data_IF_901817864283
#
_entry.id   IF_901817864283
#
_cell.length_a   1.000
_cell.length_b   1.000
_cell.length_c   1.000
_cell.angle_alpha   90.00
_cell.angle_beta   90.00
_cell.angle_gamma   90.00
#
_symmetry.space_group_name_H-M   'P 1'
#
loop_
_entity.id
_entity.type
_entity.pdbx_description
1 polymer ?
#
# COMPACT_ATOMS: atom_id res chain seq x y z
N UNK A 1 0.76 53.64 3.72
CA UNK A 1 1.94 52.82 3.64
C UNK A 1 2.01 51.58 4.96
N UNK A 2 1.01 50.66 5.12
CA UNK A 2 0.90 49.78 6.16
C UNK A 2 0.42 48.22 5.50
N UNK A 3 1.15 48.06 4.74
CA UNK A 3 0.67 46.50 3.94
C UNK A 3 1.55 45.65 4.50
N UNK A 4 1.43 44.38 5.59
CA UNK A 4 2.21 43.14 5.79
C UNK A 4 2.10 42.77 7.42
N UNK A 5 0.84 43.35 8.06
CA UNK A 5 0.29 41.93 8.86
C UNK A 5 -0.89 41.29 8.82
N UNK A 6 -0.70 40.13 7.54
CA UNK A 6 -1.48 39.65 7.42
C UNK A 6 -0.74 37.96 8.05
N UNK A 7 -1.09 37.93 9.29
CA UNK A 7 -1.73 36.77 9.72
C UNK A 7 -0.63 35.19 9.48
N UNK A 8 0.49 35.51 10.29
CA UNK A 8 0.91 34.12 10.29
C UNK A 8 -0.11 33.31 11.32
N UNK A 9 -1.42 32.82 10.91
CA UNK A 9 -2.04 32.36 11.64
C UNK A 9 -1.72 31.02 11.89
N UNK A 10 -0.97 30.66 13.29
CA UNK A 10 -0.22 29.46 13.56
C UNK A 10 -1.39 28.56 13.69
N UNK A 11 -1.12 27.43 12.62
CA UNK A 11 -2.01 26.63 12.12
C UNK A 11 -1.80 25.71 13.60
N UNK A 12 -2.74 25.68 14.10
CA UNK A 12 -2.51 25.05 15.15
C UNK A 12 -2.25 23.41 15.09
N UNK A 13 -1.72 22.62 15.52
CA UNK A 13 -1.09 20.82 14.97
C UNK A 13 -2.76 20.56 14.90
N UNK A 14 -3.42 19.86 14.33
CA UNK A 14 -4.57 19.47 14.39
C UNK A 14 -4.17 18.01 14.54
N UNK A 15 -5.00 17.51 15.53
CA UNK A 15 -4.98 15.88 15.97
C UNK A 15 -5.33 14.75 14.94
N UNK A 16 -6.28 15.39 14.03
CA UNK A 16 -6.40 14.80 13.04
C UNK A 16 -5.28 14.74 11.80
N UNK A 17 -4.36 15.48 11.59
CA UNK A 17 -3.12 15.32 11.11
C UNK A 17 -2.00 13.79 11.64
N UNK A 18 -2.07 13.95 12.59
CA UNK A 18 -1.26 12.52 13.23
C UNK A 18 -2.13 11.05 13.17
N UNK A 19 -3.14 11.18 13.09
CA UNK A 19 -3.94 10.41 12.66
C UNK A 19 -3.69 9.79 11.13
N UNK A 20 -4.13 11.01 10.26
CA UNK A 20 -3.76 10.61 9.00
C UNK A 20 -1.84 9.72 8.72
N UNK A 21 -0.72 10.80 9.51
CA UNK A 21 0.45 9.99 9.14
C UNK A 21 0.23 8.57 9.83
N UNK A 22 -0.72 8.40 11.25
CA UNK A 22 -0.17 7.03 11.96
C UNK A 22 -1.09 5.86 10.82
N UNK A 23 -2.12 6.36 9.96
CA UNK A 23 -3.36 5.54 9.05
C UNK A 23 -2.30 4.91 8.28
N UNK A 24 -1.68 6.01 7.35
CA UNK A 24 -0.58 5.84 6.20
C UNK A 24 0.27 5.24 6.62
N UNK A 25 0.77 5.52 7.43
CA UNK A 25 2.25 4.40 8.35
C UNK A 25 1.85 2.91 8.82
N UNK A 26 0.68 2.59 9.19
CA UNK A 26 -0.18 1.04 9.16
C UNK A 26 -0.28 0.78 7.57
N UNK A 27 -1.03 1.25 7.25
CA UNK A 27 -1.18 0.58 5.44
C UNK A 27 -0.19 0.75 5.20
N UNK A 28 0.85 1.44 4.98
CA UNK A 28 2.20 1.42 4.20
C UNK A 28 3.21 -0.16 4.82
N UNK A 29 3.03 -0.24 6.29
CA UNK A 29 3.78 -1.49 7.02
C UNK A 29 2.92 -2.44 6.65
N UNK A 30 1.57 -2.69 6.67
CA UNK A 30 0.72 -3.67 6.26
C UNK A 30 1.01 -4.02 4.93
N UNK A 31 1.20 -3.32 4.06
CA UNK A 31 1.08 -3.37 2.50
C UNK A 31 2.50 -4.22 2.23
N UNK A 32 3.69 -3.62 2.86
CA UNK A 32 4.91 -4.44 2.57
C UNK A 32 5.38 -5.80 3.57
N UNK A 33 4.60 -5.46 5.11
CA UNK A 33 4.86 -7.31 5.38
C UNK A 33 3.89 -8.27 4.53
N UNK A 34 2.84 -8.09 3.71
CA UNK A 34 2.15 -8.85 2.76
C UNK A 34 3.19 -9.54 1.94
N UNK A 35 3.65 -8.31 1.08
CA UNK A 35 4.61 -8.66 0.37
C UNK A 35 4.92 -9.42 0.33
N UNK A 36 6.37 -9.07 1.41
CA UNK A 36 7.32 -9.70 1.85
C UNK A 36 7.41 -11.05 2.42
N UNK A 37 6.21 -11.33 3.17
CA UNK A 37 5.22 -12.50 3.84
C UNK A 37 5.13 -13.79 2.71
N UNK A 38 4.84 -13.18 1.40
CA UNK A 38 4.56 -14.18 0.59
C UNK A 38 6.19 -14.38 -0.50
N UNK A 39 6.55 -13.65 -0.28
CA UNK A 39 8.39 -14.04 -0.95
C UNK A 39 9.01 -15.01 0.12
N UNK A 40 8.79 -14.58 1.49
CA UNK A 40 8.97 -16.03 2.69
C UNK A 40 8.71 -17.25 2.45
N UNK A 41 7.27 -17.21 2.42
CA UNK A 41 6.10 -18.26 1.85
C UNK A 41 6.32 -18.54 0.68
N UNK A 42 7.25 -18.37 -0.46
CA UNK A 42 6.96 -19.40 -1.72
C UNK A 42 7.53 -20.25 -1.64
N UNK A 43 8.35 -20.63 -1.02
CA UNK A 43 8.67 -22.76 -0.86
C UNK A 43 7.69 -23.81 -0.23
N UNK A 44 6.99 -22.86 0.57
CA UNK A 44 5.89 -23.78 0.79
C UNK A 44 4.54 -24.10 0.26
N UNK A 45 4.66 -22.40 -0.64
CA UNK A 45 3.57 -22.41 -1.80
C UNK A 45 3.71 -23.12 -2.51
N UNK A 46 4.96 -23.31 -2.97
CA UNK A 46 5.86 -23.94 -4.38
C UNK A 46 5.41 -25.41 -4.39
N UNK A 47 5.58 -26.20 -2.67
CA UNK A 47 5.71 -27.36 -2.61
C UNK A 47 4.48 -28.04 -2.28
N UNK A 48 3.20 -27.32 -1.50
CA UNK A 48 2.21 -27.34 -1.20
C UNK A 48 1.42 -27.61 -2.72
N UNK A 49 1.31 -26.52 -3.63
CA UNK A 49 0.86 -26.64 -4.94
C UNK A 49 1.34 -27.38 -6.15
N UNK A 50 2.33 -27.77 -5.82
CA UNK A 50 3.02 -28.69 -6.75
C UNK A 50 3.88 -27.92 -7.77
N UNK A 51 4.27 -26.85 -7.62
CA UNK A 51 4.41 -25.37 -8.93
C UNK A 51 6.23 -25.54 -9.23
N UNK A 52 6.49 -25.24 -10.11
CA UNK A 52 7.76 -25.24 -10.49
C UNK A 52 8.31 -23.62 -10.14
N UNK A 53 10.11 -23.41 -10.19
CA UNK A 53 10.29 -22.08 -10.40
C UNK A 53 9.78 -21.12 -11.20
N UNK A 54 9.56 -21.40 -12.25
CA UNK A 54 9.47 -20.50 -13.34
C UNK A 54 7.52 -19.65 -12.88
N UNK A 55 6.53 -20.62 -12.34
CA UNK A 55 5.20 -20.67 -12.13
C UNK A 55 5.06 -19.75 -10.86
N UNK A 56 5.93 -19.92 -10.07
CA UNK A 56 5.61 -18.39 -8.85
C UNK A 56 6.82 -17.72 -9.67
N UNK A 57 7.66 -17.64 -10.72
CA UNK A 57 8.31 -16.27 -11.35
C UNK A 57 7.10 -15.44 -12.05
N UNK A 58 6.29 -16.10 -12.50
CA UNK A 58 5.44 -15.59 -13.42
C UNK A 58 3.93 -14.96 -13.07
N UNK A 59 3.76 -15.43 -11.11
CA UNK A 59 3.11 -15.03 -10.31
C UNK A 59 3.77 -14.02 -9.75
N UNK A 60 4.76 -13.95 -9.18
CA UNK A 60 5.46 -12.48 -8.63
C UNK A 60 5.35 -11.37 -9.92
N UNK A 61 6.16 -11.67 -11.27
CA UNK A 61 5.35 -10.84 -12.19
C UNK A 61 4.12 -10.13 -12.42
N UNK A 62 3.41 -10.98 -12.62
CA UNK A 62 2.27 -10.43 -12.93
C UNK A 62 1.60 -9.85 -11.90
N UNK A 63 2.09 -9.98 -10.40
CA UNK A 63 1.89 -8.64 -9.30
C UNK A 63 2.24 -7.78 -9.34
N UNK A 64 3.47 -7.86 -9.47
CA UNK A 64 3.71 -6.23 -10.01
C UNK A 64 3.62 -5.43 -11.60
N UNK A 65 3.44 -5.92 -12.57
CA UNK A 65 2.49 -5.77 -13.50
C UNK A 65 1.40 -5.27 -13.16
N UNK A 66 0.63 -5.84 -12.59
CA UNK A 66 -0.57 -5.53 -12.53
C UNK A 66 -0.60 -4.05 -11.11
N UNK A 67 0.19 -4.35 -10.37
CA UNK A 67 0.53 -3.30 -9.56
C UNK A 67 1.13 -1.85 -10.37
N UNK A 68 1.77 -1.90 -10.94
CA UNK A 68 2.36 -0.86 -11.76
C UNK A 68 1.92 -0.17 -12.58
N UNK A 69 0.38 -1.19 -13.66
CA UNK A 69 -0.15 -0.61 -14.61
C UNK A 69 -1.91 0.21 -13.95
N UNK A 70 -1.90 -0.78 -12.54
CA UNK A 70 -2.92 0.32 -11.60
C UNK A 70 -2.09 1.28 -10.69
N UNK A 71 -1.52 1.94 -10.39
CA UNK A 71 -1.00 2.84 -10.02
C UNK A 71 -1.54 4.25 -10.72
N UNK A 72 -1.18 4.60 -12.05
CA UNK A 72 -2.00 5.76 -12.49
C UNK A 72 -3.74 5.68 -12.22
N UNK A 73 -4.19 4.66 -12.47
CA UNK A 73 -5.73 5.10 -12.76
C UNK A 73 -6.42 4.60 -11.27
N UNK A 74 -5.48 4.14 -10.12
CA UNK A 74 -5.68 4.59 -8.87
C UNK A 74 -5.34 5.82 -8.21
N UNK A 75 -4.85 5.99 -8.46
CA UNK A 75 -4.33 7.74 -8.41
C UNK A 75 -5.37 8.62 -8.49
N UNK A 76 -6.02 8.16 -9.83
CA UNK A 76 -7.28 8.94 -10.68
C UNK A 76 -8.19 9.06 -10.33
N UNK A 77 -8.36 7.59 -9.63
CA UNK A 77 -9.74 7.09 -8.50
C UNK A 77 -9.54 8.29 -7.80
N UNK A 78 -8.68 7.76 -7.08
CA UNK A 78 -8.36 8.51 -5.73
C UNK A 78 -8.94 10.18 -5.55
N UNK A 79 -8.07 10.84 -6.37
CA UNK A 79 -8.43 12.48 -6.82
C UNK A 79 -9.91 12.34 -7.26
N UNK A 80 -10.83 11.57 -8.06
CA UNK A 80 -12.03 12.32 -7.94
C UNK A 80 -13.07 11.37 -7.18
N UNK A 81 -13.03 10.49 -6.36
CA UNK A 81 -13.85 10.10 -5.36
C UNK A 81 -13.42 10.04 -3.96
N UNK A 82 -12.57 10.71 -3.48
CA UNK A 82 -11.86 10.81 -2.73
C UNK A 82 -10.97 9.80 -1.85
N UNK A 83 -9.80 10.68 -1.66
CA UNK A 83 -8.73 9.79 -1.01
C UNK A 83 -8.91 8.94 -0.25
N UNK A 84 -9.60 9.43 0.87
CA UNK A 84 -10.25 7.91 2.24
C UNK A 84 -10.97 7.23 2.34
N UNK A 85 -12.11 7.60 1.02
CA UNK A 85 -13.33 6.03 0.55
C UNK A 85 -12.21 5.67 -0.35
N UNK A 86 -11.25 5.94 -1.24
CA UNK A 86 -10.31 5.45 -2.07
C UNK A 86 -9.45 4.34 -1.31
N UNK A 87 -8.68 4.68 -0.44
CA UNK A 87 -7.66 3.89 0.17
C UNK A 87 -8.19 3.15 1.19
N UNK A 88 -9.48 2.87 2.02
CA UNK A 88 -10.57 2.23 2.50
C UNK A 88 -10.76 0.85 0.89
N UNK A 89 -11.01 1.24 0.38
CA UNK A 89 -11.07 0.19 -0.93
C UNK A 89 -10.33 -0.11 -0.87
N UNK A 90 -8.58 -0.03 -1.36
CA UNK A 90 -8.12 -0.80 -1.96
C UNK A 90 -7.56 -1.71 -0.72
N UNK A 91 -7.36 -1.44 0.70
CA UNK A 91 -7.00 -2.01 1.41
C UNK A 91 -8.13 -3.34 1.92
N UNK A 92 -9.59 -2.90 1.72
CA UNK A 92 -10.16 -4.11 1.70
C UNK A 92 -10.15 -4.67 0.58
N UNK A 93 -10.09 -4.25 -0.92
CA UNK A 93 -9.68 -5.17 -2.08
C UNK A 93 -8.34 -6.04 -2.12
N UNK A 94 -7.34 -5.56 -1.45
CA UNK A 94 -6.25 -5.98 -1.25
C UNK A 94 -6.19 -7.07 -0.26
N UNK A 95 -6.73 -6.90 0.72
CA UNK A 95 -7.37 -8.04 1.83
C UNK A 95 -8.08 -9.54 1.48
N UNK A 96 -8.78 -8.73 0.47
CA UNK A 96 -9.74 -9.93 0.11
C UNK A 96 -9.08 -11.13 -0.68
N UNK A 97 -8.17 -10.40 -1.61
CA UNK A 97 -7.58 -11.33 -2.83
C UNK A 97 -6.39 -11.96 -1.28
N UNK A 98 -5.76 -11.33 -0.64
CA UNK A 98 -5.05 -11.84 0.18
C UNK A 98 -5.56 -13.60 0.92
N UNK A 99 -6.35 -13.66 1.52
CA UNK A 99 -7.49 -14.41 1.74
C UNK A 99 -7.62 -15.19 0.75
N UNK A 100 -8.42 -15.24 0.10
CA UNK A 100 -8.18 -16.00 -0.94
C UNK A 100 -7.22 -16.95 -1.36
N UNK A 101 -5.80 -16.07 -1.77
CA UNK A 101 -4.69 -16.36 -1.72
C UNK A 101 -4.27 -17.81 -0.80
N UNK A 102 -4.95 -18.42 0.02
CA UNK A 102 -4.77 -19.52 1.01
C UNK A 102 -6.06 -20.05 0.68
N UNK A 103 -6.67 -20.03 0.05
CA UNK A 103 -7.34 -20.63 -0.95
C UNK A 103 -7.30 -21.61 -2.10
N UNK A 104 -6.55 -20.67 -2.67
CA UNK A 104 -5.55 -21.55 -4.09
C UNK A 104 -5.14 -22.75 -4.60
N UNK A 105 -5.85 -23.64 -5.25
CA UNK A 105 -5.66 -25.05 -5.72
C UNK A 105 -4.95 -24.95 -6.56
N UNK A 106 -4.04 -24.08 -7.44
CA UNK A 106 -3.00 -24.49 -8.77
C UNK A 106 -2.70 -23.13 -8.85
N UNK A 107 -1.88 -23.22 -10.00
CA UNK A 107 -1.33 -22.32 -10.64
C UNK A 107 -2.15 -21.44 -11.22
N UNK A 108 -2.46 -21.39 -11.99
CA UNK A 108 -3.45 -20.61 -12.43
C UNK A 108 -4.85 -19.44 -12.12
N UNK A 109 -5.34 -20.20 -11.17
CA UNK A 109 -6.40 -19.52 -9.54
C UNK A 109 -4.89 -18.68 -9.05
N UNK A 110 -3.87 -19.21 -8.39
CA UNK A 110 -2.78 -18.65 -7.94
C UNK A 110 -2.45 -17.07 -8.68
N UNK A 111 -2.24 -17.72 -9.68
CA UNK A 111 -2.04 -15.80 -11.05
C UNK A 111 -2.87 -15.20 -11.20
N UNK A 112 -4.18 -15.51 -11.29
CA UNK A 112 -5.49 -14.25 -10.78
C UNK A 112 -5.27 -13.34 -9.95
N UNK A 113 -5.67 -14.21 -8.40
CA UNK A 113 -5.14 -14.06 -7.37
C UNK A 113 -4.55 -12.78 -7.24
N UNK A 114 -3.21 -13.07 -7.68
CA UNK A 114 -1.79 -12.43 -8.07
C UNK A 114 -2.17 -10.79 -8.60
N UNK A 115 -2.53 -11.28 -9.61
CA UNK A 115 -3.16 -10.45 -10.93
C UNK A 115 -3.94 -9.10 -10.22
N UNK A 116 -4.75 -9.75 -9.45
CA UNK A 116 -6.02 -9.23 -8.67
C UNK A 116 -5.48 -8.02 -7.36
N UNK A 117 -4.77 -9.01 -6.28
CA UNK A 117 -3.91 -8.33 -5.39
C UNK A 117 -3.19 -7.28 -5.87
N UNK A 118 -2.51 -7.48 -6.82
CA UNK A 118 -1.56 -5.88 -7.62
C UNK A 118 -2.63 -4.91 -7.76
N UNK A 119 -3.21 -5.18 -8.43
CA UNK A 119 -4.47 -3.97 -8.84
C UNK A 119 -5.19 -3.39 -7.43
N UNK A 120 -5.36 -4.04 -6.54
CA UNK A 120 -6.21 -4.02 -5.21
C UNK A 120 -4.94 -3.24 -4.20
N UNK A 121 -3.70 -3.49 -4.53
CA UNK A 121 -2.25 -2.80 -3.92
C UNK A 121 -1.92 -1.34 -4.42
N UNK A 122 -2.58 -1.61 -5.68
CA UNK A 122 -1.81 0.00 -6.34
C UNK A 122 -2.12 1.25 -6.39
N UNK A 123 -3.45 1.21 -5.99
CA UNK A 123 -3.66 2.66 -5.29
C UNK A 123 -3.24 3.32 -3.31
N UNK A 124 -2.28 2.47 -2.96
CA UNK A 124 -2.55 2.48 -1.68
C UNK A 124 -1.21 3.27 -1.07
N UNK A 125 -0.35 3.51 -2.24
CA UNK A 125 0.92 4.39 -2.13
C UNK A 125 0.23 5.54 -2.58
N UNK A 126 -0.08 5.96 -3.97
CA UNK A 126 -0.69 7.31 -4.18
C UNK A 126 -1.76 8.31 -3.50
N UNK A 127 -2.60 7.29 -3.08
CA UNK A 127 -3.96 7.99 -2.29
C UNK A 127 -2.99 8.13 -0.60
N UNK A 128 -1.99 7.46 -0.27
CA UNK A 128 -1.50 8.14 1.01
C UNK A 128 -0.54 9.48 0.84
N UNK A 129 0.14 9.25 -0.23
CA UNK A 129 1.17 10.53 -0.84
C UNK A 129 -0.13 11.83 -1.37
N UNK A 130 -1.02 11.65 -1.62
CA UNK A 130 -2.31 12.62 -2.05
C UNK A 130 -2.64 12.98 -0.54
N UNK A 131 -3.08 12.07 0.59
CA UNK A 131 -3.61 12.18 1.93
C UNK A 131 -2.38 13.32 2.65
N UNK A 132 -1.82 12.85 3.19
CA UNK A 132 -0.11 14.16 3.41
C UNK A 132 -0.05 14.86 2.74
N UNK A 133 -0.19 15.01 1.36
CA UNK A 133 0.22 16.25 0.40
C UNK A 133 -1.58 17.50 1.06
N UNK A 134 -2.49 16.40 1.01
CA UNK A 134 -3.80 17.96 1.92
C UNK A 134 -3.67 18.28 2.86
N UNK A 135 -3.51 17.09 4.17
CA UNK A 135 -3.22 17.50 5.53
C UNK A 135 -2.12 17.79 6.34
N UNK A 136 -0.94 17.85 5.56
CA UNK A 136 0.12 18.06 6.45
C UNK A 136 0.73 19.25 5.97
N UNK A 137 0.85 20.24 6.43
CA UNK A 137 1.77 21.45 5.80
C UNK A 137 3.15 21.55 4.95
N UNK A 138 3.52 21.87 4.07
CA UNK A 138 4.51 21.64 3.53
C UNK A 138 5.97 21.40 4.27
N UNK A 139 6.11 22.39 4.77
CA UNK A 139 7.36 21.98 5.95
C UNK A 139 7.20 20.74 7.07
N UNK A 140 6.63 19.90 6.75
CA UNK A 140 6.61 18.38 7.59
C UNK A 140 6.28 17.33 6.75
N UNK A 141 6.21 17.83 5.51
CA UNK A 141 5.43 16.42 4.55
C UNK A 141 6.91 15.68 4.46
N UNK A 142 7.95 16.30 4.32
CA UNK A 142 9.26 15.25 4.51
C UNK A 142 9.46 14.33 5.66
N UNK A 143 9.04 14.90 6.86
CA UNK A 143 9.22 14.01 7.68
C UNK A 143 8.07 12.77 7.91
N UNK A 144 6.58 13.53 7.44
CA UNK A 144 5.89 12.47 7.21
C UNK A 144 5.83 11.46 6.78
N UNK A 145 5.93 11.72 5.31
CA UNK A 145 6.41 10.89 4.34
C UNK A 145 8.16 9.63 4.50
N UNK A 146 9.24 10.32 5.51
CA UNK A 146 9.48 9.46 6.03
C UNK A 146 9.64 8.46 7.15
N UNK A 147 8.37 8.76 7.85
CA UNK A 147 7.51 8.12 8.83
C UNK A 147 6.72 6.60 8.13
N UNK A 148 6.52 7.19 7.28
CA UNK A 148 5.29 6.25 5.92
C UNK A 148 6.30 4.86 5.70
N UNK A 149 7.40 5.84 5.06
CA UNK A 149 8.52 4.88 3.93
C UNK A 149 9.11 4.29 5.30
N UNK A 150 9.27 4.67 6.68
CA UNK A 150 9.92 3.53 7.93
C UNK A 150 8.99 2.29 7.80
N UNK A 151 7.71 3.08 7.76
CA UNK A 151 6.56 1.70 7.88
C UNK A 151 6.56 0.78 7.33
N UNK A 152 6.99 1.52 6.21
CA UNK A 152 7.47 -0.25 4.87
C UNK A 152 8.18 -0.69 5.07
N UNK A 153 9.68 -0.31 5.79
CA UNK A 153 10.65 -1.11 5.48
C UNK A 153 10.35 -2.00 6.87
N UNK A 154 10.03 -1.32 7.54
CA UNK A 154 9.47 -1.91 9.30
C UNK A 154 8.65 -3.19 9.01
N UNK A 155 7.56 -3.29 8.14
CA UNK A 155 6.93 -4.44 7.71
C UNK A 155 7.44 -5.08 6.68
N UNK A 156 8.20 -5.01 6.20
CA UNK A 156 9.07 -5.97 5.28
C UNK A 156 9.83 -6.57 5.69
N UNK A 157 10.81 -6.07 6.80
CA UNK A 157 11.73 -6.54 7.95
C UNK A 157 11.12 -7.42 8.81
N UNK A 158 10.14 -7.42 9.23
CA UNK A 158 9.19 -8.50 10.44
C UNK A 158 9.05 -8.92 9.52
N UNK A 159 8.82 -9.82 8.16
CA UNK A 159 8.31 -10.79 7.14
C UNK A 159 8.86 -12.27 7.74
N UNK A 160 10.08 -11.87 8.03
CA UNK A 160 10.87 -13.19 7.88
C UNK A 160 10.56 -14.07 9.47
N UNK A 161 10.04 -13.22 9.89
CA UNK A 161 9.74 -13.69 11.76
C UNK A 161 8.47 -14.33 11.64
N UNK A 162 7.59 -13.96 10.57
CA UNK A 162 6.15 -14.35 10.31
C UNK A 162 6.19 -15.66 9.89
N UNK A 163 6.57 -16.16 8.71
CA UNK A 163 6.61 -17.16 7.87
C UNK A 163 8.00 -17.85 8.18
#
# INVERSE_FOLDING_TARGET
MNANTESSASERPSRVRHGIVFVTFLAAFLLYLHRFCMTYAQRYVKEDLGLTDDHLGYCFSAFFFAYALGQVPSGWLSDRFGARKMLALYILTWSFFTALMGLTMGFVMLLAVRLAAGLGQAGAYPTSCGLLANWVPFRSRAWASSIVAFGGRFGGGLAPLLT
#
